data_IF_207090800081
#
_entry.id   IF_207090800081
#
_cell.length_a   1.000
_cell.length_b   1.000
_cell.length_c   1.000
_cell.angle_alpha   90.00
_cell.angle_beta   90.00
_cell.angle_gamma   90.00
#
_symmetry.space_group_name_H-M   'P 1'
#
loop_
_entity.id
_entity.type
_entity.pdbx_description
1 polymer ?
#
# COMPACT_ATOMS: atom_id res chain seq x y z
N UNK A 1 25.12 -20.75 0.68
CA UNK A 1 24.30 -19.90 0.15
C UNK A 1 22.98 -18.90 0.93
N UNK A 2 24.06 -17.44 0.91
CA UNK A 2 23.34 -16.17 1.38
C UNK A 2 22.11 -16.09 1.31
N UNK A 3 21.40 -15.73 2.49
CA UNK A 3 20.50 -15.45 3.07
C UNK A 3 19.92 -13.61 1.96
N UNK A 4 19.47 -13.49 1.03
CA UNK A 4 18.92 -12.48 0.27
C UNK A 4 17.84 -11.80 1.68
N UNK A 5 18.12 -10.97 1.95
CA UNK A 5 17.50 -10.19 3.04
C UNK A 5 16.25 -9.26 2.03
N UNK A 6 14.57 -9.87 2.19
CA UNK A 6 13.40 -8.75 2.16
C UNK A 6 14.06 -7.62 1.91
N UNK A 7 14.43 -6.98 0.28
CA UNK A 7 14.34 -5.90 0.16
C UNK A 7 15.23 -5.96 -1.26
N UNK A 8 14.34 -4.27 -1.92
CA UNK A 8 14.81 -3.70 -3.15
C UNK A 8 16.16 -3.80 -3.47
N UNK A 9 17.15 -4.01 -4.06
CA UNK A 9 18.36 -3.55 -4.82
C UNK A 9 18.08 -2.54 -5.76
N UNK A 10 18.54 -1.30 -5.58
CA UNK A 10 19.11 -0.18 -6.86
C UNK A 10 20.26 0.63 -6.71
N UNK A 11 20.66 0.98 -8.17
CA UNK A 11 21.83 1.47 -8.31
C UNK A 11 21.68 2.73 -8.49
N UNK A 12 22.59 3.69 -8.08
CA UNK A 12 22.87 5.30 -7.96
C UNK A 12 23.88 5.68 -8.69
N UNK A 13 23.58 6.48 -9.89
CA UNK A 13 24.24 6.88 -10.91
C UNK A 13 26.16 7.26 -10.16
N UNK A 14 26.23 7.77 -8.91
CA UNK A 14 27.56 8.37 -8.98
C UNK A 14 28.07 7.28 -7.62
N UNK A 15 27.23 6.37 -7.41
CA UNK A 15 28.20 5.14 -6.76
C UNK A 15 28.13 3.90 -7.03
N UNK A 16 29.65 3.62 -6.99
CA UNK A 16 30.32 2.93 -7.96
C UNK A 16 30.77 1.84 -7.10
N UNK A 17 31.01 2.05 -5.89
CA UNK A 17 31.95 0.57 -4.88
C UNK A 17 30.93 1.08 -3.54
N UNK A 18 31.73 -0.62 -3.28
CA UNK A 18 30.98 -0.23 -1.76
C UNK A 18 31.13 0.24 -0.63
N UNK A 19 32.48 1.22 -0.74
CA UNK A 19 32.43 2.42 0.54
C UNK A 19 31.63 3.59 -0.20
N UNK A 20 31.26 3.68 -1.37
CA UNK A 20 30.33 4.84 -1.82
C UNK A 20 29.09 4.42 -0.83
N UNK A 21 28.50 3.23 -1.26
CA UNK A 21 27.48 2.69 -0.50
C UNK A 21 27.29 2.53 0.50
N UNK A 22 28.70 2.61 1.62
CA UNK A 22 28.35 2.39 3.06
C UNK A 22 28.11 3.84 3.27
N UNK A 23 28.10 4.97 3.09
CA UNK A 23 28.15 6.30 3.67
C UNK A 23 26.52 6.34 3.44
N UNK A 24 25.26 6.50 2.46
CA UNK A 24 24.62 5.96 2.45
C UNK A 24 23.06 5.44 3.56
N UNK A 25 24.22 4.61 4.22
CA UNK A 25 23.65 3.72 5.31
C UNK A 25 23.05 4.38 5.89
N UNK A 26 21.88 4.16 6.38
CA UNK A 26 20.82 4.73 7.18
C UNK A 26 20.42 6.40 7.01
N UNK A 27 20.27 6.51 6.10
CA UNK A 27 19.99 8.12 5.06
C UNK A 27 18.58 7.73 4.66
N UNK A 28 17.68 8.68 4.12
CA UNK A 28 16.32 8.82 3.61
C UNK A 28 16.42 8.58 1.71
N UNK A 29 15.68 7.83 1.20
CA UNK A 29 15.85 8.48 0.01
C UNK A 29 14.69 9.12 -0.12
N UNK A 30 14.79 10.89 -1.22
CA UNK A 30 13.26 11.14 -1.17
C UNK A 30 13.08 11.57 -2.43
N UNK A 31 12.24 12.27 -3.16
CA UNK A 31 11.68 12.63 -3.81
C UNK A 31 10.42 13.87 -4.02
N UNK A 32 10.17 14.90 -4.58
CA UNK A 32 9.51 15.52 -4.69
C UNK A 32 8.26 15.01 -4.95
N UNK A 33 7.36 15.54 -4.32
CA UNK A 33 5.64 14.95 -4.36
C UNK A 33 5.49 15.36 -6.22
N UNK A 34 5.94 16.20 -6.55
CA UNK A 34 5.32 17.28 -7.61
C UNK A 34 6.46 16.31 -8.97
N UNK A 35 7.39 15.37 -9.06
CA UNK A 35 8.29 14.76 -9.92
C UNK A 35 7.54 12.94 -9.67
N UNK A 36 6.51 12.69 -9.08
CA UNK A 36 6.23 11.21 -8.72
C UNK A 36 5.62 11.14 -10.11
N UNK A 37 5.09 10.41 -10.77
CA UNK A 37 4.51 9.23 -11.78
C UNK A 37 3.12 9.82 -11.71
N UNK A 38 2.26 10.14 -12.45
CA UNK A 38 0.62 10.55 -12.18
C UNK A 38 -0.17 9.24 -11.65
N UNK A 39 0.60 7.80 -11.82
CA UNK A 39 -0.22 6.98 -12.16
C UNK A 39 0.89 5.95 -10.60
N UNK A 40 1.04 7.09 -9.52
CA UNK A 40 1.46 6.04 -8.18
C UNK A 40 0.18 6.06 -7.63
N UNK A 41 -0.41 5.17 -7.28
CA UNK A 41 -1.31 5.28 -6.77
C UNK A 41 -1.57 5.96 -5.05
N UNK A 42 -2.69 6.25 -4.30
CA UNK A 42 -2.43 7.14 -3.20
C UNK A 42 -2.08 6.74 -2.59
N UNK A 43 -0.95 7.46 -1.49
CA UNK A 43 0.37 6.97 -0.39
C UNK A 43 -0.89 6.57 0.72
N UNK A 44 0.03 5.48 1.10
CA UNK A 44 -0.83 4.55 2.36
C UNK A 44 -1.57 5.79 3.26
N UNK A 45 -1.14 6.79 3.91
CA UNK A 45 -1.48 8.17 4.88
C UNK A 45 -2.60 8.83 4.35
N UNK A 46 -2.86 8.70 2.87
CA UNK A 46 -3.89 9.46 2.32
C UNK A 46 -5.13 8.58 2.34
N UNK A 47 -4.84 7.23 2.49
CA UNK A 47 -5.91 6.06 2.18
C UNK A 47 -6.50 5.62 3.17
N UNK A 48 -5.84 5.73 5.11
CA UNK A 48 -6.86 5.95 6.53
C UNK A 48 -7.79 6.53 6.50
N UNK A 49 -8.79 6.27 6.45
CA UNK A 49 -9.90 7.17 7.07
C UNK A 49 -10.99 7.07 5.63
N UNK A 50 -10.33 7.19 4.60
CA UNK A 50 -11.16 6.45 3.20
C UNK A 50 -12.26 5.47 3.75
N UNK A 51 -13.34 5.70 2.59
CA UNK A 51 -14.86 4.79 3.05
C UNK A 51 -14.54 3.92 2.00
N UNK A 52 -14.50 2.23 2.17
CA UNK A 52 -14.93 1.40 1.19
C UNK A 52 -16.53 1.08 1.50
N UNK A 53 -16.41 0.41 -0.13
CA UNK A 53 -18.07 -0.28 -0.65
C UNK A 53 -17.52 -1.02 -1.08
N UNK A 54 -18.13 -2.80 -0.71
CA UNK A 54 -18.09 -4.00 -1.79
C UNK A 54 -19.38 -3.67 -2.76
N UNK A 55 -18.98 -4.00 -3.93
CA UNK A 55 -19.59 -3.97 -5.11
C UNK A 55 -21.70 -4.82 -4.39
N UNK A 56 -21.10 -6.36 -3.82
CA UNK A 56 -22.25 -7.08 -3.42
C UNK A 56 -22.55 -6.80 -1.96
N UNK A 57 -22.16 -6.00 -1.03
CA UNK A 57 -22.65 -6.71 0.64
C UNK A 57 -22.39 -4.71 0.78
N UNK A 58 -22.29 -3.31 -0.13
CA UNK A 58 -22.65 -2.14 0.52
C UNK A 58 -21.83 -1.82 1.17
N UNK A 59 -21.76 -1.01 1.80
CA UNK A 59 -20.58 0.29 2.97
C UNK A 59 -20.10 -0.83 3.73
N UNK A 60 -18.51 -1.12 3.47
CA UNK A 60 -18.12 -1.62 4.50
C UNK A 60 -17.29 -0.93 5.83
N UNK A 61 -17.27 0.17 5.76
CA UNK A 61 -16.73 1.47 6.87
C UNK A 61 -15.49 1.77 6.22
N UNK A 62 -14.72 2.11 7.00
CA UNK A 62 -13.23 3.35 6.92
C UNK A 62 -12.31 2.06 7.15
N UNK A 63 -10.85 2.56 6.15
CA UNK A 63 -9.82 1.81 6.47
C UNK A 63 -9.41 2.58 7.57
N UNK A 64 -8.94 2.34 8.75
CA UNK A 64 -8.19 2.37 10.15
C UNK A 64 -7.07 2.29 10.23
N UNK A 65 -6.49 1.07 9.89
CA UNK A 65 -4.95 0.68 9.80
C UNK A 65 -4.63 -0.06 8.10
N UNK A 66 -3.17 0.03 8.36
CA UNK A 66 -2.68 -0.46 6.74
C UNK A 66 -1.55 -1.28 7.46
N UNK A 67 -1.69 -2.59 7.58
CA UNK A 67 -0.96 -3.59 7.55
C UNK A 67 0.10 -3.93 6.20
N UNK A 68 1.49 -3.75 7.06
CA UNK A 68 2.59 -4.12 5.53
C UNK A 68 2.72 -5.34 5.49
N UNK A 69 2.85 -6.14 4.48
CA UNK A 69 2.38 -7.83 4.47
C UNK A 69 3.83 -7.90 3.74
N UNK A 70 4.52 -9.61 3.72
CA UNK A 70 5.51 -10.11 2.74
C UNK A 70 5.21 -10.30 1.31
N UNK A 71 3.59 -10.01 1.13
CA UNK A 71 2.94 -10.50 0.11
C UNK A 71 2.23 -9.83 -0.73
N UNK A 72 1.29 -9.16 0.11
CA UNK A 72 0.24 -7.76 -0.05
C UNK A 72 0.44 -7.03 1.39
N UNK A 73 -0.12 -5.39 1.32
CA UNK A 73 -0.83 -4.85 2.38
C UNK A 73 -1.82 -5.84 2.69
N UNK A 74 -2.35 -5.35 4.07
CA UNK A 74 -4.02 -5.52 4.12
C UNK A 74 -4.56 -4.52 4.87
N UNK A 75 -5.43 -3.74 4.48
CA UNK A 75 -6.39 -2.77 4.65
C UNK A 75 -7.53 -3.57 5.93
N UNK A 76 -7.04 -2.53 6.83
CA UNK A 76 -8.14 -3.00 8.15
C UNK A 76 -9.65 -1.98 8.54
N UNK A 77 -10.65 -2.62 7.60
CA UNK A 77 -11.85 -1.53 7.59
C UNK A 77 -12.80 -1.91 8.79
N UNK A 78 -13.32 -0.85 9.05
CA UNK A 78 -14.61 -1.15 10.65
C UNK A 78 -15.87 0.13 10.31
N UNK A 79 -16.46 -0.11 10.45
CA UNK A 79 -17.95 -0.12 10.94
C UNK A 79 -18.84 -0.67 12.09
N UNK A 80 -18.52 0.13 12.99
CA UNK A 80 -19.06 0.28 14.30
C UNK A 80 -17.88 -1.15 15.10
N UNK A 81 -18.71 -2.15 15.14
CA UNK A 81 -17.85 -3.19 15.97
C UNK A 81 -17.76 -4.54 14.77
N UNK A 82 -17.85 -4.21 13.56
CA UNK A 82 -17.55 -5.12 12.56
C UNK A 82 -16.00 -5.14 12.01
N UNK A 83 -15.34 -5.84 11.87
CA UNK A 83 -13.65 -5.30 10.90
C UNK A 83 -13.74 -6.52 9.88
N UNK A 84 -13.07 -5.92 8.74
CA UNK A 84 -12.91 -6.61 7.74
C UNK A 84 -11.57 -6.32 7.07
N UNK A 85 -10.89 -7.23 6.91
CA UNK A 85 -9.58 -7.25 6.74
C UNK A 85 -9.33 -7.86 5.07
N UNK A 86 -8.93 -6.78 4.27
CA UNK A 86 -8.90 -6.75 2.74
C UNK A 86 -7.23 -6.70 2.33
N UNK A 87 -7.20 -7.89 1.87
CA UNK A 87 -6.02 -8.07 1.08
C UNK A 87 -5.55 -6.72 -0.08
N UNK A 88 -4.96 -6.00 -0.46
CA UNK A 88 -4.56 -5.54 -1.35
C UNK A 88 -3.64 -5.94 -2.54
N UNK A 89 -5.21 -6.37 -3.42
CA UNK A 89 -4.75 -7.23 -4.39
C UNK A 89 -5.27 -6.41 -5.91
N UNK A 90 -4.95 -6.49 -6.96
CA UNK A 90 -6.08 -5.81 -8.16
C UNK A 90 -6.85 -6.53 -8.36
N UNK A 91 -7.10 -7.89 -8.21
CA UNK A 91 -8.14 -8.66 -8.49
C UNK A 91 -9.49 -8.02 -7.23
N UNK A 92 -9.30 -7.43 -6.05
CA UNK A 92 -10.09 -6.98 -5.12
C UNK A 92 -10.65 -5.58 -5.53
N UNK A 93 -9.61 -4.91 -5.90
CA UNK A 93 -9.82 -3.67 -5.87
C UNK A 93 -10.45 -3.28 -7.59
N UNK A 94 -12.19 -2.74 -7.17
CA UNK A 94 -12.91 -2.09 -8.82
C UNK A 94 -12.28 -0.85 -9.19
N UNK A 95 -12.06 -0.13 -8.03
CA UNK A 95 -12.05 1.03 -8.30
C UNK A 95 -11.14 2.39 -6.97
N UNK A 96 -10.00 3.00 -7.34
CA UNK A 96 -9.77 3.65 -6.17
C UNK A 96 -9.20 5.17 -6.37
N UNK A 97 -10.25 5.70 -6.70
CA UNK A 97 -10.53 7.23 -7.08
C UNK A 97 -9.65 8.39 -6.09
N UNK A 98 -8.43 9.30 -6.60
CA UNK A 98 -8.51 10.20 -5.78
C UNK A 98 -8.44 10.73 -4.56
N UNK A 99 -10.32 10.84 -4.47
CA UNK A 99 -11.17 11.06 -3.58
C UNK A 99 -12.61 10.41 -3.88
N UNK A 100 -12.97 10.46 -2.99
CA UNK A 100 -14.55 9.77 -2.34
C UNK A 100 -14.55 8.04 -2.27
N UNK A 101 -15.33 7.45 -2.52
CA UNK A 101 -15.24 5.88 -1.75
C UNK A 101 -14.52 5.02 -2.60
N UNK A 102 -13.92 4.37 -1.94
CA UNK A 102 -12.97 2.70 -2.75
C UNK A 102 -14.33 2.18 -3.00
N UNK A 103 -13.62 1.16 -3.94
CA UNK A 103 -15.11 0.56 -4.50
C UNK A 103 -14.00 -1.01 -4.79
N UNK A 104 -14.81 -1.52 -3.85
CA UNK A 104 -14.22 -3.11 -4.08
C UNK A 104 -15.23 -4.68 -4.15
N UNK A 105 -14.68 -5.37 -4.87
CA UNK A 105 -15.02 -6.99 -5.28
C UNK A 105 -14.30 -8.04 -4.48
N UNK A 106 -14.98 -8.40 -3.09
CA UNK A 106 -14.56 -9.25 -2.60
C UNK A 106 -15.45 -10.72 -2.78
N UNK A 107 -14.13 -11.93 -2.35
CA UNK A 107 -15.03 -13.03 -2.61
C UNK A 107 -15.65 -13.66 -1.68
N UNK A 108 -16.76 -14.40 -1.50
CA UNK A 108 -17.24 -15.07 -0.70
C UNK A 108 -16.89 -15.19 0.57
N UNK A 109 -17.00 -14.82 1.93
CA UNK A 109 -16.43 -15.31 3.23
C UNK A 109 -14.96 -14.41 3.21
N UNK A 110 -14.90 -13.83 3.17
CA UNK A 110 -14.18 -12.72 3.43
C UNK A 110 -14.67 -10.97 4.22
N UNK A 111 -16.37 -11.35 3.70
CA UNK A 111 -17.00 -10.06 4.76
C UNK A 111 -18.18 -10.98 5.63
#
# INVERSE_FOLDING_TARGET
MTNAGSGQLIALSDVTSISDAQVLVGHYLLAPVEELPDDLGPALDELVGRQVADRAYGELGRICEIMIGPANDVWVVRQGNKEVLIPVIDEFIDELPTQGVIHVHLPDGLV
#
